data_IF_087752172885
#
_entry.id   IF_087752172885
#
_cell.length_a   1.000
_cell.length_b   1.000
_cell.length_c   1.000
_cell.angle_alpha   90.00
_cell.angle_beta   90.00
_cell.angle_gamma   90.00
#
_symmetry.space_group_name_H-M   'P 1'
#
loop_
_entity.id
_entity.type
_entity.pdbx_description
1 polymer ?
#
# COMPACT_ATOMS: atom_id res chain seq x y z
N UNK A 1 -20.67 13.13 40.53
CA UNK A 1 -19.99 12.22 39.02
C UNK A 1 -20.27 12.56 37.74
N UNK A 2 -19.20 12.87 37.15
CA UNK A 2 -19.53 14.05 35.77
C UNK A 2 -19.46 13.29 35.16
N UNK A 3 -20.60 13.11 34.24
CA UNK A 3 -21.13 12.34 32.69
C UNK A 3 -19.87 12.22 31.78
N UNK A 4 -19.07 11.04 31.49
CA UNK A 4 -18.06 10.97 30.83
C UNK A 4 -18.45 11.54 29.47
N UNK A 5 -17.63 12.00 28.73
CA UNK A 5 -18.01 12.52 27.77
C UNK A 5 -18.00 11.63 26.57
N UNK A 6 -18.96 11.62 26.21
CA UNK A 6 -19.65 10.64 24.85
C UNK A 6 -18.15 10.62 23.78
N UNK A 7 -17.77 9.28 23.50
CA UNK A 7 -16.68 9.14 23.14
C UNK A 7 -16.49 9.22 21.63
N UNK A 8 -17.50 9.72 21.07
CA UNK A 8 -18.06 10.20 19.72
C UNK A 8 -17.86 11.62 19.63
N UNK A 9 -18.09 12.27 20.44
CA UNK A 9 -17.93 13.96 20.39
C UNK A 9 -16.70 14.35 21.19
N UNK A 10 -15.84 13.46 21.56
CA UNK A 10 -14.60 14.01 22.02
C UNK A 10 -13.00 13.05 20.81
N UNK A 11 -13.65 12.52 19.92
CA UNK A 11 -13.14 12.44 18.50
C UNK A 11 -13.28 13.15 17.40
N UNK A 12 -14.82 14.31 17.78
CA UNK A 12 -15.35 15.24 16.74
C UNK A 12 -14.61 16.46 17.48
N UNK A 13 -14.32 16.72 18.57
CA UNK A 13 -13.88 17.75 19.14
C UNK A 13 -11.84 17.99 18.52
N UNK A 14 -11.81 16.26 18.68
CA UNK A 14 -10.26 16.07 18.37
C UNK A 14 -10.02 16.32 17.00
N UNK A 15 -11.11 15.46 16.22
CA UNK A 15 -10.44 16.20 14.58
C UNK A 15 -10.57 17.24 14.51
N UNK A 16 -11.71 18.15 15.44
CA UNK A 16 -11.93 20.16 14.90
C UNK A 16 -10.55 20.53 14.84
N UNK A 17 -9.90 20.59 15.77
CA UNK A 17 -8.27 21.03 15.93
C UNK A 17 -7.33 20.50 15.28
N UNK A 18 -7.60 19.33 14.45
CA UNK A 18 -6.50 19.30 13.24
C UNK A 18 -6.95 20.01 11.68
N UNK A 19 -6.09 20.97 11.85
CA UNK A 19 -6.06 21.48 10.10
C UNK A 19 -5.65 20.96 8.82
N UNK A 20 -4.71 20.03 8.96
CA UNK A 20 -4.80 19.02 7.87
C UNK A 20 -5.71 17.92 7.33
N UNK A 21 -6.09 18.05 6.49
CA UNK A 21 -7.04 17.30 5.56
C UNK A 21 -6.61 15.80 5.99
N UNK A 22 -5.44 15.28 5.72
CA UNK A 22 -5.19 14.25 5.29
C UNK A 22 -4.67 14.28 6.90
N UNK A 23 -4.44 14.20 7.84
CA UNK A 23 -3.84 14.23 9.47
C UNK A 23 -5.71 13.62 10.13
N UNK A 24 -6.36 14.72 9.85
CA UNK A 24 -7.69 14.82 10.60
C UNK A 24 -8.33 13.47 9.64
N UNK A 25 -8.16 13.32 8.39
CA UNK A 25 -8.93 11.80 7.80
C UNK A 25 -8.11 10.50 8.36
N UNK A 26 -6.47 10.98 8.79
CA UNK A 26 -6.19 9.64 9.41
C UNK A 26 -6.20 9.73 11.14
N UNK A 27 -6.94 10.66 11.47
CA UNK A 27 -7.25 10.55 12.69
C UNK A 27 -8.40 9.67 12.99
N UNK A 28 -9.34 10.24 12.13
CA UNK A 28 -10.84 9.89 12.07
C UNK A 28 -11.11 8.01 11.96
N UNK A 29 -10.27 8.13 10.94
CA UNK A 29 -9.73 6.43 10.47
C UNK A 29 -9.09 5.68 11.04
N UNK A 30 -8.33 6.04 12.55
CA UNK A 30 -7.44 5.57 13.20
C UNK A 30 -8.99 4.92 14.52
N UNK A 31 -9.34 6.27 14.85
CA UNK A 31 -10.56 6.13 15.97
C UNK A 31 -11.84 5.27 15.72
N UNK A 32 -12.07 5.48 14.27
CA UNK A 32 -13.17 4.08 13.31
C UNK A 32 -12.59 2.63 14.06
N UNK A 33 -11.61 2.64 13.43
CA UNK A 33 -10.99 1.14 13.76
C UNK A 33 -10.93 0.34 15.03
N UNK A 34 -10.90 1.47 16.05
CA UNK A 34 -10.34 1.11 17.39
C UNK A 34 -12.05 1.21 17.96
N UNK A 35 -13.35 1.86 17.43
CA UNK A 35 -14.16 1.29 17.95
C UNK A 35 -14.98 0.04 17.07
N UNK A 36 -15.09 0.01 15.91
CA UNK A 36 -14.61 -1.35 15.12
C UNK A 36 -14.21 -2.66 16.08
N UNK A 37 -13.07 -2.66 16.45
CA UNK A 37 -12.43 -3.79 16.96
C UNK A 37 -12.68 -3.99 18.56
N UNK A 38 -13.63 -3.27 19.23
CA UNK A 38 -14.23 -3.05 20.19
C UNK A 38 -15.85 -3.27 20.40
N UNK A 39 -16.57 -3.02 19.33
CA UNK A 39 -17.83 -3.78 18.70
C UNK A 39 -17.88 -5.21 18.55
N UNK A 40 -16.66 -5.31 17.93
CA UNK A 40 -16.46 -7.04 18.10
C UNK A 40 -15.84 -7.96 18.91
N UNK A 41 -15.43 -7.01 20.33
CA UNK A 41 -14.86 -7.91 20.99
C UNK A 41 -16.54 -7.99 22.18
N UNK A 42 -17.12 -7.07 21.89
CA UNK A 42 -18.13 -7.18 22.60
C UNK A 42 -19.54 -7.28 22.11
N UNK A 43 -19.43 -7.61 20.73
CA UNK A 43 -20.47 -9.15 19.92
C UNK A 43 -20.01 -10.33 20.72
N UNK A 44 -18.58 -10.90 21.02
CA UNK A 44 -17.87 -12.60 21.34
C UNK A 44 -18.56 -12.25 22.49
N UNK A 45 -19.05 -11.72 23.26
CA UNK A 45 -19.18 -11.62 24.77
C UNK A 45 -20.75 -12.65 24.60
N UNK A 46 -20.95 -13.85 25.14
CA UNK A 46 -22.30 -14.48 25.03
C UNK A 46 -23.22 -14.20 25.80
N UNK A 47 -23.20 -13.11 26.67
CA UNK A 47 -24.05 -13.17 27.90
C UNK A 47 -24.69 -11.63 27.45
N UNK A 48 -25.90 -11.53 26.78
CA UNK A 48 -26.32 -10.62 26.45
C UNK A 48 -26.22 -9.05 27.56
N UNK A 49 -26.95 -9.18 28.46
CA UNK A 49 -27.04 -8.42 30.13
C UNK A 49 -25.43 -7.61 30.26
N UNK A 50 -24.54 -8.52 29.62
CA UNK A 50 -23.02 -7.93 30.21
C UNK A 50 -22.41 -7.06 28.87
N UNK A 51 -23.44 -7.97 27.41
CA UNK A 51 -22.77 -6.73 26.33
C UNK A 51 -23.24 -5.66 26.48
N UNK A 52 -24.77 -5.89 26.85
CA UNK A 52 -25.80 -4.45 27.20
C UNK A 52 -24.77 -3.53 27.63
N UNK A 53 -24.14 -3.55 29.10
CA UNK A 53 -24.10 -3.13 30.06
C UNK A 53 -22.71 -2.58 29.17
N UNK A 54 -21.48 -2.85 28.55
CA UNK A 54 -20.39 -2.76 27.95
C UNK A 54 -20.87 -1.51 26.74
N UNK A 55 -21.60 -1.75 26.25
CA UNK A 55 -21.98 -0.51 25.21
C UNK A 55 -22.65 0.44 26.07
N UNK A 56 -23.39 0.85 27.11
CA UNK A 56 -23.65 1.56 28.25
C UNK A 56 -22.58 2.62 28.15
N UNK A 57 -21.78 1.50 29.16
CA UNK A 57 -20.39 2.19 29.73
C UNK A 57 -19.27 2.75 28.75
N UNK A 58 -19.24 2.36 27.59
CA UNK A 58 -18.44 2.80 26.43
C UNK A 58 -18.71 3.97 26.06
N UNK A 59 -20.44 4.34 26.24
CA UNK A 59 -21.00 5.03 25.08
C UNK A 59 -21.04 4.56 23.66
N UNK A 60 -20.66 3.40 23.47
CA UNK A 60 -20.63 2.82 21.82
C UNK A 60 -21.87 2.43 21.25
N UNK A 61 -23.24 2.43 21.83
CA UNK A 61 -24.10 2.17 21.55
C UNK A 61 -24.89 3.31 19.90
N UNK A 62 -24.62 4.88 20.36
CA UNK A 62 -24.32 5.89 19.07
C UNK A 62 -23.64 5.53 17.76
N UNK A 63 -22.50 5.23 18.30
CA UNK A 63 -21.28 5.06 17.38
C UNK A 63 -22.27 3.72 15.96
N UNK A 64 -22.97 2.48 16.47
CA UNK A 64 -23.76 1.80 15.87
C UNK A 64 -24.54 2.62 14.68
N UNK A 65 -24.95 3.29 14.88
CA UNK A 65 -25.96 3.98 14.17
C UNK A 65 -25.13 4.98 13.07
N UNK A 66 -24.29 5.05 13.55
CA UNK A 66 -22.92 5.59 12.41
C UNK A 66 -22.62 4.73 11.00
N UNK A 67 -22.68 3.65 11.41
CA UNK A 67 -21.99 2.29 10.91
C UNK A 67 -22.54 1.52 9.70
N UNK A 68 -24.30 1.67 10.27
CA UNK A 68 -25.49 1.26 9.02
C UNK A 68 -25.74 2.52 7.94
N UNK A 69 -24.97 1.97 6.96
CA UNK A 69 -24.62 2.83 5.99
C UNK A 69 -26.73 2.55 5.53
N UNK A 70 -27.20 3.59 5.18
CA UNK A 70 -28.05 3.55 4.56
C UNK A 70 -27.74 3.44 3.38
N UNK A 71 -28.37 2.69 2.39
CA UNK A 71 -27.81 2.61 0.69
C UNK A 71 -28.06 3.87 -0.17
N UNK A 72 -29.26 4.82 0.99
CA UNK A 72 -29.45 6.58 -0.06
C UNK A 72 -28.57 7.46 0.69
N UNK A 73 -27.44 7.44 1.47
CA UNK A 73 -26.39 8.74 1.34
C UNK A 73 -27.26 9.84 2.25
N UNK A 74 -28.32 9.65 2.57
CA UNK A 74 -28.99 10.70 3.85
C UNK A 74 -27.95 10.61 4.75
N UNK A 75 -27.65 11.95 5.18
CA UNK A 75 -27.28 12.39 7.52
C UNK A 75 -28.69 11.93 8.03
N UNK A 76 -28.70 11.02 8.75
CA UNK A 76 -30.23 11.40 9.59
C UNK A 76 -29.52 12.56 10.84
N UNK A 77 -30.44 13.44 11.04
CA UNK A 77 -30.37 14.37 11.98
C UNK A 77 -30.99 13.70 13.46
N UNK A 78 -29.86 14.03 14.83
CA UNK A 78 -30.57 13.91 15.43
C UNK A 78 -31.85 13.75 16.47
N UNK A 79 -32.70 13.02 17.31
CA UNK A 79 -33.72 13.63 17.31
C UNK A 79 -33.26 14.49 19.01
N UNK A 80 -34.33 15.71 19.30
CA UNK A 80 -33.56 16.31 20.22
C UNK A 80 -34.05 16.03 21.64
N UNK A 81 -33.67 15.85 22.90
CA UNK A 81 -34.33 15.14 24.10
C UNK A 81 -35.13 15.97 24.74
N UNK A 82 -36.15 15.54 25.30
CA UNK A 82 -36.50 15.84 26.19
C UNK A 82 -36.36 15.54 27.70
N UNK A 83 -36.60 16.36 28.58
CA UNK A 83 -35.77 16.01 29.98
C UNK A 83 -36.72 15.11 30.90
N UNK A 84 -36.05 14.21 30.95
CA UNK A 84 -36.76 13.29 32.27
C UNK A 84 -36.47 13.45 33.42
N UNK A 85 -37.50 13.33 34.27
CA UNK A 85 -37.51 13.54 35.69
C UNK A 85 -36.79 12.63 36.68
N UNK A 86 -36.32 13.08 37.80
CA UNK A 86 -35.55 12.47 39.02
C UNK A 86 -36.16 11.19 39.72
N UNK A 87 -35.67 10.03 39.51
CA UNK A 87 -35.87 8.91 40.42
C UNK A 87 -35.15 8.36 41.00
N UNK A 88 -35.31 8.92 42.42
CA UNK A 88 -34.41 8.87 43.53
C UNK A 88 -34.24 7.46 44.40
N UNK A 89 -33.06 6.89 44.70
CA UNK A 89 -32.70 5.78 46.02
C UNK A 89 -32.65 4.41 45.33
N UNK A 90 -33.93 4.05 44.76
CA UNK A 90 -33.81 2.56 44.02
C UNK A 90 -32.90 2.43 42.66
N UNK A 91 -32.56 3.23 42.09
CA UNK A 91 -31.37 3.36 41.25
C UNK A 91 -30.08 3.20 41.57
N UNK A 92 -29.86 3.87 42.91
CA UNK A 92 -28.31 3.77 43.55
C UNK A 92 -28.39 2.26 44.06
N UNK A 93 -29.49 1.78 44.81
CA UNK A 93 -29.47 0.08 44.78
C UNK A 93 -28.96 -1.01 43.82
N UNK A 94 -29.17 -1.04 42.48
CA UNK A 94 -29.14 -1.34 41.18
C UNK A 94 -27.90 -0.76 41.01
N UNK A 95 -27.52 0.10 41.13
CA UNK A 95 -25.91 0.20 40.80
C UNK A 95 -24.57 -0.37 41.55
N UNK A 96 -25.65 -0.37 42.50
CA UNK A 96 -24.31 -0.79 43.68
C UNK A 96 -24.03 -2.40 43.32
N UNK A 97 -25.44 -2.90 43.49
CA UNK A 97 -25.44 -4.49 42.88
C UNK A 97 -24.89 -4.47 41.49
N UNK A 98 -25.01 -4.00 40.58
CA UNK A 98 -24.43 -4.11 39.21
C UNK A 98 -23.00 -4.03 39.24
N UNK A 99 -22.32 -3.03 40.37
CA UNK A 99 -21.24 -3.01 40.39
C UNK A 99 -20.38 -4.21 41.51
N UNK A 100 -20.86 -4.67 42.26
CA UNK A 100 -20.55 -6.09 42.84
C UNK A 100 -20.29 -6.86 41.73
N UNK A 101 -21.55 -7.42 40.93
CA UNK A 101 -21.49 -8.22 40.11
C UNK A 101 -20.41 -8.05 39.13
N UNK A 102 -19.85 -6.74 38.84
CA UNK A 102 -18.72 -6.78 37.32
C UNK A 102 -17.81 -7.06 38.74
N UNK A 103 -17.24 -6.39 39.26
CA UNK A 103 -16.69 -6.87 40.91
C UNK A 103 -16.01 -8.08 40.33
N UNK A 104 -17.37 -8.79 40.57
CA UNK A 104 -17.26 -10.95 41.49
C UNK A 104 -16.99 -11.39 39.81
N UNK A 105 -17.75 -10.57 39.14
CA UNK A 105 -17.04 -11.06 37.52
C UNK A 105 -15.55 -10.93 36.85
N UNK A 106 -15.28 -9.96 36.89
CA UNK A 106 -13.73 -9.54 37.08
C UNK A 106 -12.74 -10.39 38.21
N UNK A 107 -13.08 -10.97 39.07
CA UNK A 107 -12.52 -11.24 39.87
C UNK A 107 -12.79 -13.03 39.01
N UNK A 108 -13.73 -13.39 39.03
CA UNK A 108 -13.96 -15.11 38.13
C UNK A 108 -12.99 -15.23 37.11
N UNK A 109 -12.61 -14.05 35.95
CA UNK A 109 -12.05 -13.82 34.68
C UNK A 109 -10.29 -13.60 35.34
N UNK A 110 -10.28 -13.24 36.35
CA UNK A 110 -8.97 -12.98 37.12
C UNK A 110 -8.45 -14.61 36.98
N UNK A 111 -9.46 -14.62 37.74
CA UNK A 111 -9.23 -16.53 38.42
C UNK A 111 -9.24 -17.89 37.27
N UNK A 112 -9.61 -17.05 36.04
CA UNK A 112 -9.84 -18.37 35.36
C UNK A 112 -8.21 -18.47 34.90
N UNK A 113 -7.86 -19.84 34.52
CA UNK A 113 -6.83 -20.02 34.15
C UNK A 113 -6.38 -19.55 32.81
N UNK A 114 -5.92 -18.08 32.86
CA UNK A 114 -5.44 -17.97 31.01
C UNK A 114 -4.73 -18.74 30.53
N UNK A 115 -5.49 -19.23 29.01
CA UNK A 115 -4.41 -20.38 28.30
C UNK A 115 -3.26 -19.66 27.98
N UNK A 116 -2.12 -20.37 28.22
CA UNK A 116 -1.20 -20.02 27.85
C UNK A 116 -0.94 -19.80 26.79
N UNK A 117 -0.38 -18.44 26.32
CA UNK A 117 0.13 -18.18 24.59
C UNK A 117 0.66 -19.93 24.30
N UNK A 118 -0.17 -20.76 23.29
CA UNK A 118 0.55 -21.44 22.71
C UNK A 118 1.69 -21.32 22.61
N UNK A 119 2.73 -21.55 23.01
CA UNK A 119 4.42 -21.50 22.70
C UNK A 119 4.34 -21.45 21.33
N UNK A 120 4.60 -19.72 20.64
CA UNK A 120 4.75 -19.93 19.22
C UNK A 120 5.25 -21.21 18.97
N UNK A 121 4.33 -22.51 18.35
CA UNK A 121 5.63 -23.36 17.93
C UNK A 121 6.32 -22.33 16.92
N UNK A 122 7.19 -21.99 16.76
CA UNK A 122 8.41 -21.55 15.69
C UNK A 122 8.08 -22.54 14.68
N UNK A 123 7.07 -22.38 13.94
CA UNK A 123 7.24 -23.18 12.73
C UNK A 123 8.26 -23.83 11.80
N UNK A 124 9.04 -24.49 12.04
CA UNK A 124 10.74 -24.54 11.24
C UNK A 124 10.54 -23.65 10.21
N UNK A 125 10.83 -22.74 10.07
CA UNK A 125 11.36 -21.90 8.62
C UNK A 125 11.36 -23.12 7.72
N UNK A 126 10.78 -23.20 6.54
CA UNK A 126 10.77 -23.99 5.62
C UNK A 126 12.07 -24.15 5.12
N UNK A 127 12.72 -25.26 4.87
CA UNK A 127 14.27 -25.27 4.75
C UNK A 127 14.48 -24.39 3.70
N UNK A 128 15.85 -23.28 3.60
CA UNK A 128 15.84 -22.44 3.44
C UNK A 128 15.90 -23.34 1.90
N UNK A 129 15.47 -22.64 0.89
CA UNK A 129 14.54 -23.43 -0.56
C UNK A 129 16.01 -23.89 -1.07
N UNK A 130 15.55 -24.76 -1.07
CA UNK A 130 16.69 -25.91 -2.08
C UNK A 130 16.96 -25.18 -3.03
N UNK A 131 18.34 -24.52 -3.17
CA UNK A 131 18.61 -24.06 -4.28
C UNK A 131 18.30 -24.58 -5.42
N UNK A 132 17.45 -23.74 -6.02
CA UNK A 132 16.39 -24.47 -7.46
C UNK A 132 17.79 -24.76 -8.31
N UNK A 133 18.28 -25.83 -9.09
CA UNK A 133 18.69 -26.45 -10.03
C UNK A 133 18.89 -25.26 -11.13
N UNK A 134 19.80 -24.90 -11.58
CA UNK A 134 19.87 -23.23 -12.51
C UNK A 134 19.00 -24.06 -13.71
N UNK A 135 18.30 -23.28 -14.33
CA UNK A 135 17.57 -23.34 -14.99
C UNK A 135 18.12 -23.96 -16.40
N UNK A 136 17.82 -25.54 -17.20
CA UNK A 136 18.51 -26.00 -17.91
C UNK A 136 19.38 -25.58 -18.65
N UNK A 137 20.30 -25.37 -19.43
CA UNK A 137 20.89 -24.65 -20.73
C UNK A 137 20.12 -25.01 -21.90
N UNK A 138 18.60 -23.89 -21.56
CA UNK A 138 17.50 -24.22 -22.32
C UNK A 138 17.59 -23.17 -23.45
N UNK A 139 17.38 -23.10 -24.72
CA UNK A 139 17.00 -22.13 -26.09
C UNK A 139 16.46 -21.56 -25.58
N UNK A 140 16.98 -20.26 -24.84
CA UNK A 140 16.19 -18.94 -24.54
C UNK A 140 15.58 -18.82 -26.15
N UNK A 141 14.48 -18.69 -26.31
CA UNK A 141 13.61 -18.05 -27.47
C UNK A 141 14.55 -16.65 -27.79
N UNK A 142 14.66 -16.48 -28.65
CA UNK A 142 15.01 -14.96 -28.93
C UNK A 142 13.55 -14.47 -28.96
N UNK A 143 13.20 -13.38 -27.68
CA UNK A 143 12.18 -13.20 -27.25
C UNK A 143 10.53 -13.74 -26.76
N UNK A 144 10.20 -13.13 -26.37
CA UNK A 144 8.54 -13.55 -25.87
C UNK A 144 7.44 -13.04 -26.49
N UNK A 145 6.84 -13.67 -27.13
CA UNK A 145 5.98 -13.67 -27.88
C UNK A 145 4.50 -14.45 -27.84
N UNK A 146 3.22 -13.95 -28.33
CA UNK A 146 1.89 -14.66 -28.23
C UNK A 146 1.65 -15.78 -28.97
N UNK A 147 1.50 -16.91 -28.37
CA UNK A 147 1.21 -18.16 -29.22
C UNK A 147 -0.76 -18.24 -29.48
N UNK A 148 -0.77 -18.21 -28.43
CA UNK A 148 -2.81 -18.11 -28.53
C UNK A 148 -3.39 -17.04 -27.72
N UNK A 149 -4.82 -16.74 -27.87
CA UNK A 149 -5.51 -15.77 -27.29
C UNK A 149 -6.71 -16.30 -27.27
N UNK A 150 -7.76 -16.04 -26.35
CA UNK A 150 -9.14 -16.47 -26.60
C UNK A 150 -10.38 -15.17 -25.20
N UNK A 151 -11.19 -15.69 -25.24
CA UNK A 151 -12.06 -14.84 -24.52
C UNK A 151 -11.07 -15.25 -23.02
N UNK A 152 -10.52 -13.72 -22.82
CA UNK A 152 -10.47 -13.57 -21.12
C UNK A 152 -8.76 -14.21 -20.87
N UNK A 153 -8.26 -14.73 -22.00
CA UNK A 153 -6.94 -14.75 -21.48
C UNK A 153 -5.60 -14.36 -22.72
N UNK A 154 -4.64 -14.77 -22.73
CA UNK A 154 -3.66 -14.59 -23.38
C UNK A 154 -2.56 -15.46 -23.60
N UNK A 155 -1.86 -16.82 -23.72
CA UNK A 155 -0.74 -17.72 -23.90
C UNK A 155 0.59 -16.87 -24.32
N UNK A 156 1.72 -17.17 -23.98
CA UNK A 156 3.22 -16.54 -24.73
C UNK A 156 4.17 -17.75 -24.25
N UNK A 157 4.83 -17.88 -25.69
CA UNK A 157 5.94 -18.67 -25.71
C UNK A 157 7.27 -19.28 -24.82
N UNK A 158 6.71 -18.21 -23.20
CA UNK A 158 7.70 -18.95 -22.48
C UNK A 158 6.73 -19.48 -21.35
N UNK A 159 5.46 -19.72 -21.46
CA UNK A 159 4.55 -20.51 -20.66
C UNK A 159 3.76 -20.12 -20.00
N UNK A 160 3.78 -17.99 -19.79
CA UNK A 160 2.93 -17.48 -19.50
C UNK A 160 1.99 -17.22 -19.87
N UNK A 161 0.75 -17.68 -18.86
CA UNK A 161 -0.72 -17.23 -19.10
C UNK A 161 -1.52 -16.05 -18.19
N UNK A 162 -1.88 -14.85 -19.00
CA UNK A 162 -2.23 -14.09 -18.42
C UNK A 162 -4.20 -13.68 -19.12
N UNK A 163 -4.50 -13.67 -17.79
CA UNK A 163 -6.02 -13.74 -17.26
C UNK A 163 -6.83 -12.40 -17.92
N UNK A 164 -7.25 -12.25 -18.84
CA UNK A 164 -7.67 -10.76 -19.29
C UNK A 164 -9.26 -10.49 -18.59
N UNK A 165 -9.35 -11.15 -18.16
CA UNK A 165 -11.16 -11.00 -17.66
C UNK A 165 -11.57 -10.47 -16.63
N UNK A 166 -10.41 -9.62 -16.02
CA UNK A 166 -9.82 -8.54 -14.81
C UNK A 166 -9.88 -6.99 -15.52
N UNK A 167 -9.44 -7.00 -17.08
CA UNK A 167 -8.78 -5.58 -17.42
C UNK A 167 -9.97 -4.55 -17.37
N UNK A 168 -9.58 -3.25 -17.05
CA UNK A 168 -10.22 -1.98 -17.01
C UNK A 168 -9.24 -0.80 -17.62
N UNK A 169 -10.39 -0.20 -18.21
CA UNK A 169 -9.53 1.06 -18.45
C UNK A 169 -9.13 1.87 -17.90
N UNK A 170 -7.89 2.61 -17.83
CA UNK A 170 -7.20 3.55 -17.67
C UNK A 170 -7.06 5.04 -18.15
N UNK A 171 -6.27 5.84 -17.58
CA UNK A 171 -5.67 6.66 -18.12
C UNK A 171 -4.72 6.46 -19.21
N UNK A 172 -4.72 7.04 -20.30
CA UNK A 172 -2.91 7.00 -20.91
C UNK A 172 -1.87 7.37 -20.10
N UNK A 173 -1.14 6.56 -20.29
CA UNK A 173 0.29 6.44 -20.10
C UNK A 173 0.93 8.16 -20.18
N UNK A 174 1.45 9.18 -19.31
CA UNK A 174 1.77 10.21 -20.19
C UNK A 174 2.86 10.60 -18.31
N UNK A 175 4.37 10.79 -18.72
CA UNK A 175 4.96 11.31 -17.69
C UNK A 175 6.53 11.77 -18.21
N UNK A 176 7.47 12.89 -17.46
CA UNK A 176 8.32 13.69 -18.03
C UNK A 176 9.29 12.92 -17.01
N UNK A 177 10.39 13.25 -17.32
CA UNK A 177 11.44 12.92 -16.12
C UNK A 177 12.80 14.20 -16.39
N UNK A 178 13.56 14.27 -15.29
CA UNK A 178 14.53 15.63 -15.27
C UNK A 178 16.18 14.53 -15.40
N UNK A 179 16.52 15.77 -16.36
CA UNK A 179 18.39 15.57 -16.36
C UNK A 179 18.66 16.15 -14.62
N UNK A 180 19.84 15.19 -14.54
CA UNK A 180 20.32 15.17 -12.81
C UNK A 180 21.51 16.63 -13.01
N UNK A 181 21.82 16.21 -13.89
CA UNK A 181 22.65 17.19 -15.21
C UNK A 181 22.85 18.75 -15.43
N UNK A 182 21.41 18.93 -16.17
CA UNK A 182 20.71 20.00 -16.35
C UNK A 182 19.69 20.68 -15.65
N UNK A 183 19.14 19.79 -14.86
CA UNK A 183 17.24 20.19 -14.34
C UNK A 183 16.07 20.10 -15.07
N UNK A 184 16.61 19.77 -16.20
CA UNK A 184 16.35 19.78 -17.46
C UNK A 184 15.14 19.04 -17.22
N UNK A 185 13.78 18.93 -17.50
CA UNK A 185 12.23 18.19 -18.15
C UNK A 185 12.68 17.54 -19.58
N UNK A 186 12.54 16.34 -19.75
CA UNK A 186 12.35 15.49 -21.14
C UNK A 186 11.04 16.04 -21.57
N UNK A 187 10.88 15.62 -22.89
CA UNK A 187 9.66 15.75 -23.40
C UNK A 187 8.79 14.78 -22.83
N UNK A 188 7.38 14.99 -23.20
CA UNK A 188 6.52 14.31 -22.52
C UNK A 188 6.31 12.37 -23.20
N UNK A 189 6.56 11.55 -22.22
CA UNK A 189 7.03 9.84 -22.61
C UNK A 189 5.66 9.50 -22.88
N UNK A 190 5.33 8.50 -22.87
CA UNK A 190 4.14 7.24 -23.10
C UNK A 190 4.36 5.99 -22.85
N UNK A 191 5.64 5.52 -23.36
CA UNK A 191 6.35 4.14 -23.57
C UNK A 191 6.98 3.64 -21.41
N UNK A 192 6.23 2.68 -20.96
CA UNK A 192 6.79 1.84 -19.94
C UNK A 192 8.11 2.04 -20.45
N UNK A 193 8.85 2.00 -18.71
CA UNK A 193 10.82 2.12 -19.04
C UNK A 193 11.40 1.25 -17.81
N UNK A 194 9.96 0.36 -16.82
CA UNK A 194 10.56 -0.07 -15.46
C UNK A 194 9.18 -0.67 -14.91
N UNK A 195 9.93 -1.84 -14.09
CA UNK A 195 9.06 -1.93 -13.49
C UNK A 195 9.05 -2.07 -11.98
N UNK A 196 7.43 -1.82 -11.50
CA UNK A 196 7.72 -1.86 -9.66
C UNK A 196 7.02 -2.93 -9.32
N UNK A 197 7.90 -3.51 -8.40
CA UNK A 197 7.11 -4.86 -7.59
C UNK A 197 6.66 -4.34 -6.10
N UNK A 198 5.80 -5.16 -6.29
CA UNK A 198 4.57 -4.93 -5.17
C UNK A 198 4.05 -6.45 -4.14
N UNK A 199 3.73 -6.11 -2.92
CA UNK A 199 3.29 -6.85 -2.25
C UNK A 199 1.50 -6.11 -1.97
N UNK A 200 0.46 -7.25 -1.99
CA UNK A 200 -0.86 -6.37 -1.86
C UNK A 200 -1.73 -6.11 -0.68
N UNK A 201 -0.81 -6.54 0.62
CA UNK A 201 -1.28 -6.09 1.37
C UNK A 201 -2.26 -7.28 2.25
N UNK A 202 -2.76 -7.92 1.36
CA UNK A 202 -4.28 -8.39 1.66
C UNK A 202 -4.09 -9.70 2.82
N UNK A 203 -5.20 -10.31 3.22
CA UNK A 203 -5.62 -11.15 3.89
C UNK A 203 -4.67 -12.58 3.88
N UNK A 204 -4.15 -13.43 3.68
CA UNK A 204 -3.24 -14.51 3.68
C UNK A 204 -3.96 -15.66 4.16
N UNK A 205 -4.33 -16.70 3.80
CA UNK A 205 -4.85 -17.80 4.20
C UNK A 205 -4.12 -19.11 4.30
N UNK A 206 -4.07 -20.21 4.76
CA UNK A 206 -3.30 -21.22 4.90
C UNK A 206 -3.61 -21.73 3.03
N UNK A 207 -2.49 -22.33 2.75
CA UNK A 207 -2.73 -23.17 1.31
C UNK A 207 -2.96 -24.53 1.55
N UNK A 208 -4.14 -24.80 1.98
CA UNK A 208 -4.74 -26.36 2.90
C UNK A 208 -5.75 -26.17 1.91
N UNK A 209 -6.68 -27.93 1.80
CA UNK A 209 -7.87 -27.90 1.26
C UNK A 209 -8.83 -27.39 1.57
N UNK A 210 -8.83 -27.35 3.41
CA UNK A 210 -9.88 -26.73 4.15
C UNK A 210 -10.09 -25.62 4.00
N UNK A 211 -9.36 -24.44 3.16
CA UNK A 211 -9.03 -23.13 2.67
C UNK A 211 -9.37 -22.19 1.57
N UNK A 212 -9.79 -23.79 0.50
CA UNK A 212 -9.84 -23.47 -0.65
C UNK A 212 -11.00 -21.93 -1.09
N UNK A 213 -11.96 -22.55 -0.96
CA UNK A 213 -12.90 -21.34 -0.89
C UNK A 213 -12.46 -20.12 -0.34
N UNK A 214 -12.29 -19.88 0.74
CA UNK A 214 -11.50 -18.21 1.46
C UNK A 214 -10.39 -18.30 0.53
N UNK A 215 -9.33 -18.77 -0.38
CA UNK A 215 -8.20 -18.66 -0.68
C UNK A 215 -8.94 -17.94 -2.18
N UNK A 216 -10.10 -18.66 -3.08
CA UNK A 216 -10.29 -18.04 -4.06
C UNK A 216 -11.14 -16.99 -3.78
N UNK A 217 -12.21 -16.56 -2.82
CA UNK A 217 -12.92 -14.93 -2.55
C UNK A 217 -11.93 -14.20 -2.09
N UNK A 218 -10.88 -14.32 -1.41
CA UNK A 218 -9.43 -13.72 -1.14
C UNK A 218 -9.30 -13.31 -2.48
N UNK A 219 -8.73 -13.84 -3.18
CA UNK A 219 -8.35 -13.71 -4.66
C UNK A 219 -9.28 -12.55 -5.79
N UNK A 220 -10.43 -13.58 -5.66
CA UNK A 220 -11.32 -12.62 -6.55
C UNK A 220 -11.80 -10.98 -5.80
N UNK A 221 -11.54 -11.01 -4.30
CA UNK A 221 -12.11 -9.57 -3.53
C UNK A 221 -11.17 -8.98 -3.98
N UNK A 222 -9.69 -9.45 -3.57
CA UNK A 222 -8.77 -8.41 -4.13
C UNK A 222 -8.52 -8.04 -5.70
N UNK A 223 -9.12 -8.60 -6.34
CA UNK A 223 -9.21 -8.47 -7.84
C UNK A 223 -10.57 -7.20 -8.50
N UNK A 224 -11.74 -7.51 -7.51
CA UNK A 224 -12.66 -6.63 -7.34
C UNK A 224 -11.95 -5.34 -6.75
N UNK A 225 -11.12 -5.26 -5.93
CA UNK A 225 -10.75 -4.15 -5.33
C UNK A 225 -9.92 -2.97 -6.39
N UNK A 226 -8.71 -4.00 -6.99
CA UNK A 226 -7.82 -3.17 -7.99
C UNK A 226 -8.49 -2.46 -9.16
N UNK A 227 -9.33 -3.58 -9.63
CA UNK A 227 -10.12 -3.12 -10.90
C UNK A 227 -10.82 -1.79 -10.98
N UNK A 228 -11.55 -1.69 -9.48
CA UNK A 228 -12.37 -0.67 -9.16
C UNK A 228 -11.27 0.43 -9.11
N UNK A 229 -10.45 0.07 -8.76
CA UNK A 229 -9.67 1.48 -7.83
C UNK A 229 -8.25 1.89 -9.18
N UNK A 230 -7.76 0.87 -10.32
CA UNK A 230 -7.16 0.92 -11.39
C UNK A 230 -5.66 0.94 -10.90
N UNK A 231 -5.24 -0.23 -9.55
CA UNK A 231 -4.62 -0.42 -8.67
C UNK A 231 -3.53 -1.67 -9.28
N UNK A 232 -2.11 -1.33 -9.63
CA UNK A 232 -1.52 -1.82 -10.74
C UNK A 232 -2.09 -2.94 -11.63
N UNK A 233 -0.93 -2.94 -12.80
CA UNK A 233 -1.01 -3.52 -14.22
C UNK A 233 -1.08 -5.01 -14.36
N UNK A 234 -0.99 -5.59 -12.77
CA UNK A 234 -0.96 -6.85 -12.76
C UNK A 234 -1.23 -7.51 -11.13
N UNK A 235 -1.53 -8.63 -10.98
CA UNK A 235 -1.69 -9.48 -10.01
C UNK A 235 -1.03 -10.87 -10.21
N UNK A 236 -0.33 -11.39 -8.94
CA UNK A 236 -0.36 -12.56 -9.17
C UNK A 236 -0.54 -13.24 -8.30
N UNK A 237 -1.40 -14.11 -8.17
CA UNK A 237 -1.98 -14.67 -7.24
C UNK A 237 -1.33 -16.09 -6.17
N UNK A 238 -1.72 -16.80 -5.73
CA UNK A 238 -0.77 -17.41 -4.55
C UNK A 238 -0.75 -18.70 -5.14
N UNK A 239 -1.67 -19.12 -6.02
CA UNK A 239 -1.42 -20.57 -7.23
C UNK A 239 -1.13 -20.28 -8.63
N UNK A 240 -0.41 -18.77 -8.82
CA UNK A 240 0.78 -18.03 -9.90
C UNK A 240 0.28 -18.06 -11.03
N UNK A 241 -1.42 -17.54 -10.21
CA UNK A 241 -2.21 -16.98 -12.26
C UNK A 241 -1.81 -15.36 -11.88
N UNK A 242 -1.37 -15.09 -13.14
CA UNK A 242 -1.03 -13.68 -13.21
C UNK A 242 -3.11 -13.09 -14.23
N UNK A 243 -3.23 -12.00 -13.50
CA UNK A 243 -4.36 -10.94 -13.93
C UNK A 243 -4.40 -9.96 -14.58
N UNK A 244 -4.42 -9.72 -15.26
CA UNK A 244 -4.11 -7.89 -16.33
C UNK A 244 -5.50 -7.42 -15.54
N UNK A 245 -5.29 -5.76 -14.68
CA UNK A 245 -6.00 -5.26 -14.08
C UNK A 245 -6.06 -3.82 -14.90
N UNK A 246 -4.84 -3.62 -15.52
CA UNK A 246 -4.56 -2.58 -16.37
C UNK A 246 -3.67 -2.37 -17.42
N UNK A 247 -3.72 -1.78 -18.91
CA UNK A 247 -2.88 -2.48 -19.61
C UNK A 247 -1.72 -1.68 -19.86
N UNK A 248 -0.71 -2.04 -19.74
CA UNK A 248 0.30 -1.55 -19.59
C UNK A 248 0.39 -0.08 -20.33
N UNK A 249 0.25 0.41 -21.85
CA UNK A 249 0.17 1.37 -22.09
C UNK A 249 -0.47 2.50 -21.85
N UNK A 250 -1.36 2.29 -20.31
CA UNK A 250 -2.13 3.19 -19.97
C UNK A 250 -1.25 3.20 -18.45
N UNK A 251 -1.92 3.83 -17.56
CA UNK A 251 -1.52 4.46 -16.42
C UNK A 251 -1.91 3.88 -15.03
N UNK A 252 -1.51 3.51 -14.31
CA UNK A 252 -2.06 2.28 -12.96
C UNK A 252 -1.70 3.15 -11.91
N UNK A 253 -2.39 3.09 -10.87
CA UNK A 253 -2.52 3.76 -9.54
C UNK A 253 -1.24 2.68 -8.32
N UNK A 254 0.12 3.18 -8.02
CA UNK A 254 0.99 1.78 -7.41
C UNK A 254 2.20 2.20 -7.12
N UNK A 255 2.66 3.37 -7.31
CA UNK A 255 3.67 4.36 -6.75
C UNK A 255 4.22 5.63 -7.00
N UNK A 256 3.06 6.23 -6.79
CA UNK A 256 2.91 7.88 -6.64
C UNK A 256 4.39 8.46 -5.96
N UNK A 257 4.05 8.28 -4.72
CA UNK A 257 5.44 8.57 -3.89
C UNK A 257 6.62 7.77 -3.74
N UNK A 258 7.07 7.97 -5.20
CA UNK A 258 8.40 7.17 -5.61
C UNK A 258 9.79 7.97 -6.42
N UNK A 259 10.98 7.59 -5.87
CA UNK A 259 12.21 8.31 -7.09
C UNK A 259 12.79 7.13 -7.50
N UNK A 260 13.15 7.04 -8.73
CA UNK A 260 13.88 6.33 -9.35
C UNK A 260 15.06 7.03 -10.06
N UNK A 261 16.17 6.85 -10.46
CA UNK A 261 17.15 7.28 -11.99
C UNK A 261 17.85 6.08 -12.82
N UNK A 262 18.12 6.30 -13.48
CA UNK A 262 19.04 5.60 -14.50
C UNK A 262 19.83 6.42 -15.72
N UNK A 263 21.05 6.43 -15.14
CA UNK A 263 21.96 7.22 -16.29
C UNK A 263 21.88 9.14 -15.55
N UNK A 264 21.75 9.86 -16.64
CA UNK A 264 21.10 11.33 -16.42
C UNK A 264 19.66 11.76 -15.79
N UNK A 265 18.96 10.50 -15.97
CA UNK A 265 17.39 10.46 -15.81
C UNK A 265 17.06 10.23 -14.54
N UNK A 266 15.90 11.13 -13.98
CA UNK A 266 14.98 10.76 -12.69
C UNK A 266 13.66 10.96 -13.20
N UNK A 267 13.33 9.45 -12.54
CA UNK A 267 11.46 9.78 -12.40
C UNK A 267 11.27 9.79 -11.52
N UNK A 268 10.37 11.37 -10.97
CA UNK A 268 9.69 11.36 -9.94
C UNK A 268 8.46 11.14 -9.80
N UNK A 269 7.78 10.78 -8.96
CA UNK A 269 6.48 9.80 -9.38
C UNK A 269 6.38 8.67 -10.31
N UNK A 270 6.36 7.17 -9.62
CA UNK A 270 6.77 6.09 -10.71
C UNK A 270 5.50 5.33 -11.57
N UNK A 271 4.34 6.17 -11.36
CA UNK A 271 3.15 5.48 -12.08
C UNK A 271 2.89 5.88 -13.27
N UNK A 272 3.62 6.48 -13.91
CA UNK A 272 3.71 7.22 -15.37
C UNK A 272 4.42 6.20 -16.03
N UNK A 273 5.56 6.17 -15.40
CA UNK A 273 6.67 5.23 -16.28
C UNK A 273 7.06 4.23 -15.79
N UNK A 274 6.51 3.83 -15.16
CA UNK A 274 6.77 1.99 -14.58
C UNK A 274 5.23 1.18 -14.71
N UNK A 275 5.69 -0.16 -14.64
CA UNK A 275 4.77 -0.91 -14.79
C UNK A 275 4.20 -1.49 -13.34
N UNK A 276 3.35 -1.36 -12.51
CA UNK A 276 3.00 -2.41 -11.36
C UNK A 276 2.90 -3.55 -11.45
N UNK A 277 3.27 -4.87 -10.97
CA UNK A 277 3.17 -5.97 -10.47
C UNK A 277 3.11 -6.29 -9.04
N UNK A 278 1.86 -6.85 -8.52
CA UNK A 278 1.63 -6.96 -7.29
C UNK A 278 1.65 -8.88 -6.93
N UNK A 279 2.20 -8.75 -6.13
CA UNK A 279 2.27 -10.84 -5.34
C UNK A 279 0.87 -10.25 -4.15
N UNK A 280 0.15 -11.30 -4.61
CA UNK A 280 -0.77 -11.64 -3.37
C UNK A 280 -0.04 -12.03 -2.20
N UNK A 281 0.40 -11.41 -1.25
CA UNK A 281 1.35 -11.33 0.22
C UNK A 281 1.19 -10.28 0.67
N UNK A 282 1.70 -10.50 1.72
CA UNK A 282 1.86 -9.19 2.52
C UNK A 282 3.27 -8.59 3.30
N UNK A 283 3.30 -7.87 4.21
CA UNK A 283 4.32 -7.71 5.23
C UNK A 283 4.33 -7.84 6.70
N UNK A 284 4.73 -8.87 7.21
CA UNK A 284 4.56 -9.47 8.76
C UNK A 284 5.81 -9.43 9.17
N UNK A 285 5.74 -9.07 10.47
CA UNK A 285 7.39 -9.64 11.53
C UNK A 285 8.63 -9.09 11.01
N UNK A 286 8.41 -7.55 10.04
CA UNK A 286 9.29 -6.99 9.50
C UNK A 286 10.10 -7.53 8.27
N UNK A 287 9.19 -8.64 7.65
CA UNK A 287 9.47 -8.96 6.36
C UNK A 287 8.28 -9.08 5.13
N UNK A 288 8.38 -9.49 4.03
CA UNK A 288 7.47 -9.95 3.48
C UNK A 288 7.04 -11.44 3.34
N UNK A 289 6.17 -11.90 4.16
CA UNK A 289 5.57 -13.38 3.80
C UNK A 289 6.66 -14.06 2.84
N UNK A 290 7.02 -15.07 2.34
CA UNK A 290 7.63 -15.59 1.32
C UNK A 290 6.12 -15.77 0.14
N UNK A 291 6.68 -15.48 -1.20
CA UNK A 291 5.77 -16.35 -1.90
C UNK A 291 5.91 -17.34 -2.59
N UNK A 292 5.07 -17.86 -2.90
CA UNK A 292 4.56 -19.75 -3.65
C UNK A 292 5.73 -19.91 -4.18
N UNK A 293 6.24 -20.85 -4.79
CA UNK A 293 6.80 -21.71 -5.52
C UNK A 293 6.22 -20.86 -7.38
N UNK A 294 5.24 -21.01 -7.31
CA UNK A 294 3.67 -21.03 -8.37
C UNK A 294 3.65 -19.36 -8.55
N UNK A 295 3.90 -18.67 -7.50
CA UNK A 295 3.98 -16.86 -7.85
C UNK A 295 5.80 -16.59 -8.14
N UNK A 296 6.31 -17.26 -7.30
CA UNK A 296 7.66 -16.72 -8.35
C UNK A 296 8.15 -17.42 -10.06
N UNK A 297 7.34 -17.95 -10.17
CA UNK A 297 7.61 -18.98 -11.59
C UNK A 297 6.83 -17.84 -12.46
N UNK A 298 5.71 -17.84 -11.51
CA UNK A 298 4.69 -16.94 -12.75
C UNK A 298 5.04 -15.33 -12.95
N UNK A 299 5.47 -15.10 -11.60
CA UNK A 299 6.23 -13.81 -11.64
C UNK A 299 7.62 -13.15 -12.73
N UNK A 300 8.55 -14.43 -12.48
CA UNK A 300 9.56 -14.42 -13.52
C UNK A 300 8.90 -14.28 -14.82
N UNK A 301 7.89 -15.29 -15.47
CA UNK A 301 7.72 -15.27 -16.71
C UNK A 301 6.78 -14.17 -17.33
N UNK A 302 6.05 -13.17 -16.11
CA UNK A 302 5.53 -12.09 -16.32
C UNK A 302 7.03 -11.33 -16.78
N UNK A 303 7.79 -11.22 -15.84
CA UNK A 303 8.82 -10.05 -15.54
C UNK A 303 9.65 -10.09 -17.34
N UNK A 304 9.90 -11.44 -17.92
CA UNK A 304 10.66 -11.78 -18.65
C UNK A 304 9.81 -10.83 -19.82
N UNK A 305 8.40 -11.55 -20.34
CA UNK A 305 7.83 -10.83 -21.23
C UNK A 305 7.82 -9.36 -21.02
N UNK A 306 7.69 -8.53 -20.36
CA UNK A 306 7.60 -7.17 -20.27
C UNK A 306 8.51 -6.43 -20.26
N UNK A 307 9.91 -6.89 -20.01
CA UNK A 307 11.31 -6.81 -20.21
C UNK A 307 11.14 -6.82 -21.91
N UNK A 308 10.96 -7.88 -22.13
CA UNK A 308 11.39 -8.14 -23.75
C UNK A 308 10.63 -7.33 -24.60
N UNK A 309 9.08 -6.73 -24.02
CA UNK A 309 8.24 -6.22 -25.17
C UNK A 309 8.39 -4.62 -24.60
N UNK A 310 9.02 -4.24 -23.61
CA UNK A 310 9.29 -2.94 -23.45
C UNK A 310 10.70 -2.35 -23.52
N UNK A 311 11.97 -3.26 -23.52
CA UNK A 311 12.87 -3.49 -23.82
C UNK A 311 13.50 -3.01 -22.00
N UNK A 312 12.85 -3.15 -21.15
CA UNK A 312 12.85 -2.81 -20.19
C UNK A 312 14.12 -3.65 -19.58
N UNK A 313 15.47 -2.60 -18.77
CA UNK A 313 16.89 -3.16 -18.53
C UNK A 313 16.32 -3.71 -17.05
N UNK A 314 17.42 -4.53 -16.33
CA UNK A 314 17.49 -4.93 -15.18
C UNK A 314 17.24 -3.87 -13.78
N UNK A 315 18.16 -3.15 -14.26
CA UNK A 315 17.99 -2.28 -13.32
C UNK A 315 17.10 -1.24 -13.09
N UNK A 316 16.07 -0.85 -13.95
CA UNK A 316 15.14 -0.44 -13.97
C UNK A 316 13.18 -1.23 -13.39
N UNK A 317 13.95 -2.79 -12.59
CA UNK A 317 13.11 -3.58 -11.98
C UNK A 317 13.22 -3.79 -10.82
N UNK A 318 12.29 -2.25 -10.13
CA UNK A 318 12.67 -2.01 -9.02
C UNK A 318 11.81 -2.37 -7.65
N UNK A 319 11.85 -2.49 -6.33
CA UNK A 319 10.89 -2.88 -5.60
C UNK A 319 10.34 -1.46 -4.99
N UNK A 320 8.70 -1.28 -4.65
CA UNK A 320 8.09 -0.39 -4.22
C UNK A 320 9.04 0.05 -2.70
N UNK A 321 8.75 -0.70 -1.61
CA UNK A 321 9.94 -0.54 -0.26
C UNK A 321 11.51 0.30 -0.77
N UNK A 322 12.11 -0.14 -2.11
CA UNK A 322 13.56 0.55 -2.04
C UNK A 322 12.97 2.31 -2.29
N UNK A 323 12.21 2.29 -3.66
CA UNK A 323 11.72 3.38 -4.59
C UNK A 323 10.80 4.57 -3.66
N UNK A 324 10.03 4.01 -2.83
CA UNK A 324 9.12 5.07 -2.14
C UNK A 324 9.24 5.74 -1.16
N UNK A 325 9.01 7.13 -0.81
CA UNK A 325 9.70 8.34 -0.33
C UNK A 325 8.12 8.71 0.63
N UNK A 326 8.71 9.50 1.61
CA UNK A 326 7.72 10.28 2.23
C UNK A 326 8.36 11.92 1.87
N UNK A 327 7.50 12.70 0.72
CA UNK A 327 8.27 14.14 0.34
C UNK A 327 7.99 15.36 1.27
N UNK A 328 7.10 15.17 2.52
CA UNK A 328 6.90 16.42 3.35
C UNK A 328 7.94 15.87 4.49
N UNK A 329 8.60 14.66 4.85
CA UNK A 329 9.09 14.60 5.73
C UNK A 329 10.62 14.31 5.21
N UNK A 330 10.91 14.19 4.11
CA UNK A 330 12.10 14.14 2.90
C UNK A 330 13.16 12.51 3.84
N UNK A 331 11.95 11.82 3.71
CA UNK A 331 12.94 10.04 4.16
C UNK A 331 11.88 9.56 3.33
N UNK A 332 12.87 8.01 3.02
CA UNK A 332 12.82 6.84 2.25
C UNK A 332 11.78 5.94 3.48
N UNK A 333 11.69 4.89 2.94
CA UNK A 333 10.71 3.97 3.28
C UNK A 333 9.36 4.39 3.62
N UNK A 334 8.32 5.04 2.98
CA UNK A 334 7.28 5.35 3.32
C UNK A 334 6.34 4.54 2.88
N UNK A 335 6.35 3.52 1.83
CA UNK A 335 5.88 1.70 1.77
C UNK A 335 6.97 1.10 2.02
N UNK A 336 6.62 0.17 2.73
CA UNK A 336 7.83 -1.78 3.05
C UNK A 336 7.81 -2.33 2.23
N UNK A 337 6.61 -2.06 1.42
CA UNK A 337 6.44 -3.62 0.27
C UNK A 337 7.91 -4.08 0.00
N UNK A 338 8.10 -5.17 -0.15
CA UNK A 338 9.60 -5.38 -0.67
C UNK A 338 10.61 -4.46 -0.29
N UNK A 339 10.87 -3.91 0.59
CA UNK A 339 11.63 -3.39 1.43
C UNK A 339 12.85 -4.03 1.32
N UNK A 340 13.01 -5.51 1.69
CA UNK A 340 13.80 -6.21 2.11
C UNK A 340 13.23 -8.03 1.27
N UNK A 341 14.55 -8.82 0.85
CA UNK A 341 13.82 -10.09 0.84
C UNK A 341 13.14 -10.24 -0.40
N UNK A 342 13.65 -9.20 -1.83
CA UNK A 342 12.71 -9.56 -3.19
C UNK A 342 14.13 -10.42 -3.76
N UNK A 343 13.27 -11.64 -4.10
CA UNK A 343 14.23 -12.43 -4.59
C UNK A 343 14.77 -12.25 -6.28
N UNK A 344 15.63 -11.10 -5.92
CA UNK A 344 15.96 -10.37 -7.76
C UNK A 344 17.05 -11.55 -8.28
N UNK A 345 17.83 -12.30 -7.67
CA UNK A 345 18.72 -13.30 -8.59
C UNK A 345 17.83 -14.59 -8.77
N UNK A 346 16.19 -14.76 -8.22
CA UNK A 346 15.54 -15.67 -9.39
C UNK A 346 15.04 -14.88 -10.32
N UNK A 347 14.98 -13.62 -10.87
CA UNK A 347 14.28 -13.09 -11.57
C UNK A 347 15.48 -12.90 -12.75
N UNK A 348 16.69 -13.43 -12.53
CA UNK A 348 17.87 -13.09 -13.35
C UNK A 348 17.80 -11.23 -13.56
N UNK A 349 18.03 -10.45 -12.20
CA UNK A 349 17.86 -9.46 -12.21
C UNK A 349 18.65 -9.35 -11.06
N UNK A 350 19.76 -7.78 -11.52
CA UNK A 350 20.46 -7.40 -10.23
C UNK A 350 19.77 -6.84 -9.17
N UNK A 351 20.57 -7.21 -7.89
CA UNK A 351 20.27 -6.99 -6.42
C UNK A 351 20.47 -4.91 -6.46
N UNK A 352 19.21 -4.70 -6.34
CA UNK A 352 19.13 -3.50 -6.30
C UNK A 352 18.96 -2.42 -5.05
N UNK A 353 19.25 -3.37 -4.04
CA UNK A 353 18.99 -2.92 -2.16
C UNK A 353 21.32 -2.62 -2.59
N UNK A 354 21.60 -2.67 -3.29
CA UNK A 354 23.09 -2.55 -3.23
C UNK A 354 23.43 -1.41 -3.88
N UNK A 355 22.80 -0.72 -4.81
CA UNK A 355 22.57 0.04 -5.60
C UNK A 355 22.01 1.14 -4.57
N UNK A 356 22.88 2.81 -4.47
CA UNK A 356 22.48 3.99 -3.92
C UNK A 356 21.29 4.42 -4.37
N UNK A 357 20.07 4.46 -3.68
CA UNK A 357 19.00 4.75 -3.53
C UNK A 357 18.68 6.51 -3.99
N UNK A 358 18.52 6.73 -5.65
CA UNK A 358 18.60 8.64 -5.96
C UNK A 358 17.83 9.42 -5.02
N UNK A 359 17.04 9.05 -4.03
CA UNK A 359 16.45 9.96 -3.35
C UNK A 359 17.39 10.06 -2.10
N UNK A 360 18.32 9.35 -1.89
CA UNK A 360 19.54 9.65 -0.68
C UNK A 360 20.47 10.13 -1.70
N UNK A 361 20.76 9.83 -2.27
CA UNK A 361 22.11 9.83 -3.31
C UNK A 361 21.94 11.41 -3.37
N UNK A 362 21.46 12.11 -4.42
CA UNK A 362 20.83 12.81 -5.53
C UNK A 362 20.31 14.12 -4.51
N UNK A 363 18.90 13.56 -3.77
CA UNK A 363 17.97 14.66 -2.98
C UNK A 363 18.23 14.76 -1.27
N UNK A 364 19.20 13.86 -1.02
CA UNK A 364 19.97 14.44 0.86
C UNK A 364 18.52 13.56 1.43
N UNK A 365 17.70 12.64 0.77
CA UNK A 365 16.58 12.11 2.10
C UNK A 365 17.23 11.21 2.77
N UNK A 366 16.72 11.33 4.06
CA UNK A 366 17.01 10.87 5.60
C UNK A 366 16.25 9.32 5.46
N UNK A 367 16.02 8.48 6.91
CA UNK A 367 15.52 7.58 7.22
C UNK A 367 15.01 7.79 8.75
N UNK A 368 14.12 7.48 9.38
CA UNK A 368 13.78 7.26 10.56
C UNK A 368 13.80 6.02 11.17
N UNK A 369 13.88 6.09 12.63
CA UNK A 369 13.59 4.75 13.26
C UNK A 369 12.24 3.90 13.13
N UNK A 370 11.20 4.24 12.85
CA UNK A 370 10.27 3.11 11.69
C UNK A 370 11.06 2.87 10.96
N UNK A 371 11.48 2.87 9.93
CA UNK A 371 12.42 2.29 9.01
C UNK A 371 13.24 1.43 9.28
N UNK A 372 14.18 2.17 10.18
CA UNK A 372 15.04 0.88 10.96
C UNK A 372 14.80 0.09 11.63
N UNK A 373 13.37 -0.21 12.29
CA UNK A 373 12.82 -0.98 12.76
C UNK A 373 12.31 -2.20 12.02
N UNK A 374 11.91 -1.47 10.90
CA UNK A 374 11.08 -2.62 9.68
C UNK A 374 12.80 -3.04 8.83
N UNK A 375 13.97 -2.74 8.98
CA UNK A 375 14.81 -3.02 7.97
C UNK A 375 15.83 -3.38 8.84
N UNK A 376 16.12 -3.52 10.01
CA UNK A 376 16.72 -3.63 11.21
C UNK A 376 18.14 -3.17 11.05
N UNK A 377 18.74 -2.76 9.78
CA UNK A 377 19.97 -1.73 9.39
C UNK A 377 19.52 -1.79 7.99
N UNK A 378 20.26 -0.28 7.25
CA UNK A 378 19.99 0.49 6.19
C UNK A 378 20.80 -0.42 5.09
N UNK A 379 20.16 -0.36 3.74
CA UNK A 379 20.23 -1.23 2.57
C UNK A 379 22.20 -0.93 3.09
N UNK A 380 22.97 -1.83 1.66
CA UNK A 380 24.21 -1.31 1.56
C UNK A 380 24.21 0.08 0.66
N UNK A 381 23.33 -0.19 -0.56
CA UNK A 381 23.43 0.93 -1.06
C UNK A 381 23.08 2.43 -0.63
N UNK A 382 22.31 2.22 0.32
CA UNK A 382 21.85 3.36 1.71
C UNK A 382 23.62 4.14 2.37
N UNK A 383 23.98 3.08 2.36
CA UNK A 383 25.04 3.04 3.45
C UNK A 383 26.25 4.05 2.51
N UNK A 384 26.55 3.46 0.94
CA UNK A 384 27.01 3.83 0.06
C UNK A 384 26.89 5.34 -0.32
N UNK A 385 25.44 5.60 -0.32
CA UNK A 385 25.20 6.75 -0.36
C UNK A 385 25.08 7.88 0.03
N UNK A 386 25.63 7.74 1.77
CA UNK A 386 25.20 8.20 3.27
C UNK A 386 27.14 8.62 3.30
N UNK A 387 27.65 7.68 2.47
CA UNK A 387 29.21 8.03 2.38
C UNK A 387 29.82 8.90 1.20
N UNK A 388 28.89 9.07 0.13
CA UNK A 388 29.06 9.73 -0.63
C UNK A 388 29.14 11.55 -0.31
N UNK A 389 27.36 10.94 0.30
CA UNK A 389 27.01 12.70 0.98
C UNK A 389 28.29 13.22 1.73
N UNK A 390 28.95 12.33 2.69
CA UNK A 390 29.87 12.93 3.64
C UNK A 390 30.87 13.10 3.41
N UNK A 391 31.56 12.41 1.90
CA UNK A 391 32.72 12.87 1.11
C UNK A 391 32.88 14.59 0.55
N UNK A 392 31.41 14.72 0.06
CA UNK A 392 30.77 15.81 -0.69
C UNK A 392 31.46 17.10 0.49
N UNK A 393 29.93 16.70 1.62
CA UNK A 393 30.50 17.29 3.07
C UNK A 393 31.75 18.12 3.06
N UNK A 394 32.87 16.48 2.95
CA UNK A 394 34.07 17.41 3.38
C UNK A 394 34.92 17.65 2.20
N UNK A 395 35.01 17.30 1.14
CA UNK A 395 35.38 18.03 -0.10
C UNK A 395 35.09 19.21 -0.35
N UNK A 396 33.78 19.74 -0.11
CA UNK A 396 33.28 21.10 -0.19
C UNK A 396 33.66 22.52 0.95
N UNK A 397 33.68 21.39 2.05
CA UNK A 397 34.17 22.21 3.84
C UNK A 397 32.61 23.22 3.93
N UNK A 398 31.42 22.54 3.41
CA UNK A 398 30.01 22.80 3.68
C UNK A 398 29.55 21.32 4.86
N UNK A 399 28.84 21.53 5.71
CA UNK A 399 27.89 20.54 6.78
C UNK A 399 27.55 19.73 5.90
N UNK A 400 27.38 18.76 6.51
CA UNK A 400 26.71 17.80 6.22
C UNK A 400 25.03 18.10 5.87
N UNK A 401 24.44 18.62 6.65
CA UNK A 401 23.25 19.07 6.86
C UNK A 401 22.77 19.88 5.55
N UNK A 402 23.65 21.13 5.34
CA UNK A 402 23.46 22.26 4.04
C UNK A 402 23.86 21.21 3.30
N UNK A 403 24.57 20.20 2.94
CA UNK A 403 24.79 19.92 1.75
C UNK A 403 22.89 19.15 1.67
N UNK A 404 22.22 18.52 2.87
CA UNK A 404 21.71 17.93 2.48
C UNK A 404 20.37 18.57 2.11
N UNK A 405 20.38 20.09 2.97
CA UNK A 405 19.29 21.02 2.62
C UNK A 405 19.21 21.03 1.19
N UNK A 406 20.58 21.53 0.29
CA UNK A 406 20.15 21.70 -0.95
C UNK A 406 19.10 21.23 -2.24
N UNK A 407 19.69 19.76 -1.47
CA UNK A 407 19.43 18.34 -2.43
C UNK A 407 17.79 18.00 -2.15
N UNK A 408 17.55 18.20 -0.93
CA UNK A 408 16.50 18.14 -0.61
C UNK A 408 15.45 19.71 -1.22
N UNK A 409 16.07 20.89 -1.12
CA UNK A 409 15.50 21.83 -2.08
C UNK A 409 15.11 21.70 -3.45
N UNK A 410 16.63 21.14 -3.84
CA UNK A 410 16.55 20.53 -5.86
C UNK A 410 15.02 19.70 -5.82
N UNK A 411 14.90 18.35 -5.00
CA UNK A 411 13.93 17.79 -4.82
C UNK A 411 12.51 18.90 -4.93
N UNK A 412 12.33 19.65 -4.27
CA UNK A 412 10.97 19.87 -3.91
C UNK A 412 10.64 21.24 -4.74
N UNK A 413 11.26 21.58 -5.92
CA UNK A 413 11.78 22.23 -6.67
C UNK A 413 10.67 21.63 -8.00
N UNK A 414 11.79 19.95 -8.03
CA UNK A 414 11.33 19.61 -9.54
C UNK A 414 10.12 18.93 -9.20
N UNK A 415 9.68 18.54 -7.69
CA UNK A 415 8.34 18.13 -7.82
C UNK A 415 6.95 18.93 -7.43
N UNK A 416 7.48 20.07 -7.38
CA UNK A 416 6.42 21.99 -7.57
C UNK A 416 6.01 21.65 -8.73
N UNK A 417 7.24 21.86 -9.89
CA UNK A 417 7.11 22.01 -10.99
C UNK A 417 5.93 20.88 -11.71
N UNK A 418 6.28 19.38 -11.76
CA UNK A 418 5.72 18.36 -12.32
C UNK A 418 4.44 18.41 -11.88
N UNK A 419 4.08 19.05 -10.47
CA UNK A 419 2.73 18.95 -10.20
C UNK A 419 1.75 20.16 -9.98
N UNK A 420 2.59 21.18 -11.07
CA UNK A 420 1.79 22.23 -11.96
C UNK A 420 1.73 22.00 -13.20
N UNK A 421 2.42 21.29 -14.34
CA UNK A 421 1.94 20.61 -15.17
C UNK A 421 1.29 19.60 -15.20
N UNK A 422 1.17 18.60 -14.49
CA UNK A 422 0.12 17.98 -14.10
C UNK A 422 -2.23 18.22 -13.68
N UNK A 423 -1.68 19.90 -12.87
CA UNK A 423 -2.62 20.69 -12.90
C UNK A 423 -2.88 21.45 -13.87
N UNK A 424 -2.38 21.73 -14.78
CA UNK A 424 -2.06 22.65 -15.74
C UNK A 424 -3.11 21.59 -17.33
N UNK A 425 -2.58 20.61 -16.92
CA UNK A 425 -2.76 19.42 -18.25
C UNK A 425 -4.35 18.86 -18.08
N UNK A 426 -4.81 18.89 -16.63
CA UNK A 426 -5.96 18.51 -16.24
C UNK A 426 -7.13 19.42 -16.27
N UNK A 427 -6.59 20.45 -16.35
CA UNK A 427 -7.07 22.11 -16.46
C UNK A 427 -7.44 22.48 -18.26
N UNK A 428 -6.83 21.98 -18.89
CA UNK A 428 -6.71 21.85 -20.14
C UNK A 428 -7.53 20.80 -21.25
N UNK A 429 -7.51 19.54 -20.55
CA UNK A 429 -8.60 18.31 -20.65
C UNK A 429 -10.08 18.91 -20.98
N UNK A 430 -10.23 19.02 -19.29
CA UNK A 430 -11.50 19.80 -19.00
C UNK A 430 -12.13 20.74 -19.91
N UNK A 431 -11.33 21.64 -20.13
CA UNK A 431 -11.58 23.02 -20.83
C UNK A 431 -11.98 22.17 -22.17
N UNK A 432 -10.99 21.22 -23.37
CA UNK A 432 -10.77 20.93 -24.28
C UNK A 432 -12.33 20.06 -24.36
N UNK A 433 -13.51 19.40 -23.29
CA UNK A 433 -14.48 18.75 -24.12
C UNK A 433 -15.44 19.85 -23.83
N UNK A 434 -15.07 20.37 -23.08
CA UNK A 434 -16.59 21.88 -23.32
C UNK A 434 -15.91 22.74 -24.51
N UNK A 435 -15.20 22.45 -25.21
CA UNK A 435 -15.45 23.35 -26.92
C UNK A 435 -15.30 22.31 -27.86
N UNK A 436 -15.69 21.17 -27.72
CA UNK A 436 -16.56 19.98 -28.84
C UNK A 436 -17.26 20.59 -29.35
N UNK A 437 -17.79 21.81 -30.28
CA UNK A 437 -18.41 21.71 -31.06
C UNK A 437 -18.21 20.86 -32.44
N UNK A 438 -19.15 19.89 -32.54
CA UNK A 438 -20.20 18.75 -32.92
C UNK A 438 -20.04 19.33 -34.50
N UNK A 439 -19.30 18.62 -35.47
CA UNK A 439 -18.67 19.03 -36.88
C UNK A 439 -20.49 18.89 -37.56
N UNK A 440 -21.07 20.06 -37.99
CA UNK A 440 -22.15 20.24 -38.71
C UNK A 440 -22.08 19.57 -39.78
N UNK A 441 -22.88 18.70 -40.23
CA UNK A 441 -23.51 17.98 -40.64
C UNK A 441 -24.26 18.64 -42.25
N UNK A 442 -23.00 19.42 -43.02
CA UNK A 442 -23.49 20.11 -44.27
C UNK A 442 -23.46 19.48 -45.41
N UNK A 443 -24.35 19.61 -45.94
CA UNK A 443 -24.53 19.27 -47.56
C UNK A 443 -24.15 18.49 -48.10
#
# INVERSE_FOLDING_TARGET
>A
MGLRPDPIASVERGADGIRDPVAKLKYLRGNLERFEKLDERFQAVPFAPVRWALYRLTGLKGARALFSTNPNGALATPPRRRPVAVATRARRAANWAALLLAVAGGLAIAAYPRPRPAASVALPLPPVAEELPPPPPGITPEGVWRVDSGDGFELYSNGLRIDTAWTVPSEKRRYRTFSLTTGMESEVQEKPVGIVFHTSESDIWPLEESFNEKLRDSSHGLLRYLSRKQVYHYLVDRFGQVFRVVKEEERAHHAGMSIWSKGDRVWLNLNGGFIGISFETRWAGGRALPITRAQLEAGRRLTDYLRDKWEIPGDMCVTHGLTSVNPHKHLIGHHVDWARGFPFEAYGLPDLYRRPPPSVAHFGFGYDEPFLQVMGEPWPGVRDAERALAGESASSGRSLEDVRKEKKELYDRWLAKQTREAKDYAKRASTGIASGRAPSQGD
#
